data_IF_199043015691
#
_entry.id   IF_199043015691
#
_cell.length_a   1.000
_cell.length_b   1.000
_cell.length_c   1.000
_cell.angle_alpha   90.00
_cell.angle_beta   90.00
_cell.angle_gamma   90.00
#
_symmetry.space_group_name_H-M   'P 1'
#
loop_
_entity.id
_entity.type
_entity.pdbx_description
1 polymer ?
#
# COMPACT_ATOMS: atom_id res chain seq x y z
N UNK A 1 7.33 -1.47 45.47
CA UNK A 1 6.76 -1.62 46.26
C UNK A 1 5.30 -1.50 45.50
N UNK A 2 4.03 -2.16 45.07
CA UNK A 2 2.76 -2.34 45.11
C UNK A 2 2.73 -2.99 43.66
N UNK A 3 2.32 -4.11 43.69
CA UNK A 3 1.42 -5.05 42.82
C UNK A 3 0.21 -4.75 42.63
N UNK A 4 -0.34 -4.03 41.15
CA UNK A 4 -2.27 -4.64 41.36
C UNK A 4 -2.29 -5.95 40.42
N UNK A 5 -2.69 -6.70 41.05
CA UNK A 5 -3.00 -7.99 40.32
C UNK A 5 -4.72 -7.75 40.05
N UNK A 6 -5.26 -7.89 38.94
CA UNK A 6 -6.77 -7.95 38.24
C UNK A 6 -7.42 -8.95 37.37
N UNK A 7 -7.65 -10.26 38.08
CA UNK A 7 -8.43 -11.35 37.67
C UNK A 7 -9.98 -11.03 37.45
N UNK A 8 -10.34 -10.93 36.21
CA UNK A 8 -11.85 -10.95 35.78
C UNK A 8 -12.05 -11.92 34.70
N UNK A 9 -12.90 -13.42 35.47
CA UNK A 9 -13.95 -14.34 34.79
C UNK A 9 -14.78 -14.01 33.92
N UNK A 10 -14.28 -14.65 32.78
CA UNK A 10 -15.39 -15.11 31.46
C UNK A 10 -16.87 -15.05 32.11
N UNK A 11 -18.05 -14.89 30.99
CA UNK A 11 -19.15 -16.12 31.11
C UNK A 11 -19.64 -16.64 29.61
N UNK A 12 -19.83 -18.21 30.27
CA UNK A 12 -21.31 -19.03 30.18
C UNK A 12 -21.97 -18.80 28.69
N UNK A 13 -21.90 -19.71 27.91
CA UNK A 13 -22.50 -20.85 27.05
C UNK A 13 -24.04 -20.77 27.29
N UNK A 14 -24.82 -20.28 26.12
CA UNK A 14 -26.26 -20.66 26.12
C UNK A 14 -26.59 -21.15 24.75
N UNK A 15 -26.15 -22.83 24.99
CA UNK A 15 -27.05 -23.77 24.26
C UNK A 15 -28.65 -23.75 24.61
N UNK A 16 -28.81 -23.67 22.89
CA UNK A 16 -30.33 -23.75 22.73
C UNK A 16 -30.64 -24.47 21.89
N UNK A 17 -31.38 -25.80 22.00
CA UNK A 17 -32.16 -26.90 21.51
C UNK A 17 -33.56 -26.60 20.75
N UNK A 18 -33.84 -26.82 20.30
CA UNK A 18 -35.36 -26.55 19.54
C UNK A 18 -35.48 -27.75 18.95
N UNK A 19 -36.11 -28.94 18.90
CA UNK A 19 -36.59 -30.31 18.24
C UNK A 19 -37.82 -29.47 18.44
N UNK A 20 -38.71 -29.53 16.21
CA UNK A 20 -39.78 -29.59 16.12
C UNK A 20 -40.22 -30.94 15.07
N UNK A 21 -40.79 -31.75 15.97
CA UNK A 21 -41.41 -33.48 14.69
C UNK A 21 -42.75 -32.57 14.61
N UNK A 22 -42.85 -32.70 12.72
CA UNK A 22 -43.91 -32.47 12.34
C UNK A 22 -44.39 -33.65 11.55
N UNK A 23 -45.16 -34.40 11.52
CA UNK A 23 -45.72 -35.42 10.99
C UNK A 23 -46.93 -34.78 9.90
N UNK A 24 -46.41 -35.03 8.75
CA UNK A 24 -48.05 -34.67 7.37
C UNK A 24 -47.54 -35.77 6.54
N UNK A 25 -48.16 -37.29 6.72
CA UNK A 25 -48.72 -37.85 5.29
C UNK A 25 -49.86 -37.16 4.35
N UNK A 26 -49.01 -37.50 3.11
CA UNK A 26 -50.10 -36.62 2.23
C UNK A 26 -49.85 -37.62 0.84
N UNK A 27 -50.27 -38.80 0.76
CA UNK A 27 -50.40 -39.07 -1.48
C UNK A 27 -51.17 -37.89 -1.38
N UNK A 28 -50.82 -37.36 -2.71
CA UNK A 28 -50.72 -36.87 -4.50
C UNK A 28 -49.68 -37.32 -5.51
N UNK A 29 -51.11 -38.35 -5.88
CA UNK A 29 -50.60 -39.11 -7.76
C UNK A 29 -50.86 -37.63 -8.26
N UNK A 30 -49.68 -37.31 -9.00
CA UNK A 30 -49.62 -36.21 -10.15
C UNK A 30 -48.82 -36.74 -11.18
N UNK A 31 -49.78 -36.95 -12.38
CA UNK A 31 -49.66 -36.92 -13.96
C UNK A 31 -48.17 -36.42 -14.54
N UNK A 32 -47.46 -36.97 -15.07
CA UNK A 32 -46.33 -36.73 -15.35
C UNK A 32 -46.48 -35.97 -16.91
N UNK A 33 -45.94 -34.73 -17.27
CA UNK A 33 -46.06 -34.01 -18.28
C UNK A 33 -44.96 -33.83 -18.42
N UNK A 34 -44.61 -34.98 -19.53
CA UNK A 34 -43.47 -34.17 -20.02
C UNK A 34 -42.95 -32.69 -20.68
N UNK A 35 -43.06 -31.89 -20.60
CA UNK A 35 -42.83 -30.36 -21.68
C UNK A 35 -41.00 -30.10 -21.56
N UNK A 36 -40.26 -30.82 -22.45
CA UNK A 36 -38.78 -30.47 -22.39
C UNK A 36 -38.56 -29.01 -22.24
N UNK A 37 -38.22 -28.59 -21.09
CA UNK A 37 -37.86 -27.51 -21.56
C UNK A 37 -35.94 -27.19 -22.14
N UNK A 38 -36.13 -26.82 -23.36
CA UNK A 38 -34.74 -26.33 -23.79
C UNK A 38 -34.39 -25.28 -23.40
N UNK A 39 -34.78 -24.34 -22.08
CA UNK A 39 -34.45 -23.60 -21.61
C UNK A 39 -33.06 -23.26 -20.48
N UNK A 40 -33.13 -24.49 -20.14
CA UNK A 40 -32.00 -25.04 -19.12
C UNK A 40 -31.21 -25.08 -19.26
N UNK A 41 -30.30 -25.01 -20.79
CA UNK A 41 -29.32 -25.62 -21.18
C UNK A 41 -28.53 -23.95 -21.59
N UNK A 42 -28.93 -22.62 -21.66
CA UNK A 42 -28.65 -21.79 -22.08
C UNK A 42 -27.95 -20.87 -21.31
N UNK A 43 -28.96 -20.94 -19.78
CA UNK A 43 -28.18 -20.66 -18.51
C UNK A 43 -27.18 -20.85 -18.15
N UNK A 44 -26.51 -22.29 -17.52
CA UNK A 44 -25.13 -22.91 -17.51
C UNK A 44 -23.64 -22.18 -18.19
N UNK A 45 -23.93 -22.04 -19.45
CA UNK A 45 -22.95 -21.49 -20.44
C UNK A 45 -22.77 -20.21 -19.97
N UNK A 46 -23.73 -18.96 -19.67
CA UNK A 46 -23.57 -17.81 -19.64
C UNK A 46 -22.82 -17.50 -17.92
N UNK A 47 -23.01 -18.43 -17.16
CA UNK A 47 -22.75 -18.61 -16.16
C UNK A 47 -21.18 -18.73 -15.29
N UNK A 48 -20.25 -19.30 -16.59
CA UNK A 48 -18.58 -19.95 -16.41
C UNK A 48 -17.73 -18.80 -16.81
N UNK A 49 -18.24 -17.98 -18.07
CA UNK A 49 -17.67 -16.94 -18.27
C UNK A 49 -17.68 -15.98 -17.88
N UNK A 50 -18.24 -15.42 -16.08
CA UNK A 50 -18.40 -13.66 -15.88
C UNK A 50 -17.57 -15.05 -14.92
N UNK A 51 -17.07 -16.25 -13.82
CA UNK A 51 -16.37 -16.67 -12.78
C UNK A 51 -15.01 -16.33 -13.23
N UNK A 52 -14.04 -16.13 -14.73
CA UNK A 52 -13.29 -16.48 -15.22
C UNK A 52 -12.25 -14.51 -14.89
N UNK A 53 -12.95 -13.72 -14.87
CA UNK A 53 -12.32 -12.44 -14.68
C UNK A 53 -12.14 -11.92 -13.30
N UNK A 54 -12.05 -12.78 -12.05
CA UNK A 54 -11.98 -11.87 -10.78
C UNK A 54 -10.15 -12.43 -10.39
N UNK A 55 -9.30 -12.78 -10.84
CA UNK A 55 -8.22 -13.60 -10.42
C UNK A 55 -6.88 -12.51 -10.99
N UNK A 56 -7.50 -11.31 -11.64
CA UNK A 56 -6.13 -10.30 -12.31
C UNK A 56 -5.98 -9.15 -10.90
N UNK A 57 -6.43 -8.96 -10.09
CA UNK A 57 -6.37 -7.44 -9.28
C UNK A 57 -5.32 -7.79 -8.61
N UNK A 58 -4.30 -8.62 -8.47
CA UNK A 58 -2.99 -8.11 -7.21
C UNK A 58 -2.11 -7.19 -8.83
N UNK A 59 -2.19 -6.78 -9.22
CA UNK A 59 -1.46 -5.48 -10.21
C UNK A 59 0.10 -5.59 -9.48
N UNK A 60 0.97 -6.27 -9.62
CA UNK A 60 2.34 -6.08 -9.62
C UNK A 60 2.99 -4.83 -10.03
N UNK A 61 3.46 -4.00 -9.00
CA UNK A 61 4.04 -2.95 -9.56
C UNK A 61 5.42 -2.49 -9.96
N UNK A 62 5.03 -2.59 -11.38
CA UNK A 62 6.32 -2.35 -12.22
C UNK A 62 6.90 -1.02 -12.30
N UNK A 63 7.98 -0.89 -11.61
CA UNK A 63 8.60 0.64 -11.63
C UNK A 63 8.65 0.72 -12.89
N UNK A 64 8.96 2.07 -13.26
CA UNK A 64 8.78 2.71 -13.84
C UNK A 64 9.97 3.95 -14.05
N UNK A 65 10.56 3.90 -15.14
CA UNK A 65 11.92 4.82 -15.51
C UNK A 65 11.37 6.40 -15.71
N UNK A 66 12.20 7.42 -15.16
CA UNK A 66 11.85 8.42 -14.90
C UNK A 66 12.61 9.87 -16.00
N UNK A 67 11.84 10.29 -16.83
CA UNK A 67 12.95 11.56 -17.60
C UNK A 67 13.72 12.42 -16.76
N UNK A 68 14.93 12.49 -16.11
CA UNK A 68 15.53 13.62 -15.91
C UNK A 68 16.43 14.63 -16.95
N UNK A 69 15.79 14.79 -17.84
CA UNK A 69 17.11 15.56 -18.67
C UNK A 69 16.83 17.12 -17.97
N UNK A 70 15.59 17.18 -17.81
CA UNK A 70 15.71 18.68 -17.37
C UNK A 70 16.27 18.99 -15.72
N UNK A 71 16.93 18.11 -15.50
CA UNK A 71 17.55 18.16 -13.77
C UNK A 71 18.99 18.32 -13.79
N UNK A 72 19.96 19.16 -12.95
CA UNK A 72 21.03 19.30 -12.94
C UNK A 72 21.65 18.26 -12.96
N UNK A 73 22.79 17.28 -13.53
CA UNK A 73 22.86 15.74 -13.07
C UNK A 73 23.85 15.78 -11.75
N UNK A 74 23.57 14.86 -11.23
CA UNK A 74 24.15 14.45 -9.77
C UNK A 74 25.65 13.35 -10.29
N UNK A 75 25.77 13.01 -10.90
CA UNK A 75 27.12 12.30 -11.41
C UNK A 75 26.53 10.70 -10.83
N UNK A 76 27.56 9.91 -10.59
CA UNK A 76 27.41 8.45 -10.55
C UNK A 76 27.48 8.12 -8.85
N UNK A 77 27.89 9.23 -8.37
CA UNK A 77 28.30 8.79 -6.92
C UNK A 77 27.23 9.59 -6.48
N UNK A 78 26.55 8.68 -5.16
CA UNK A 78 25.06 8.56 -4.74
C UNK A 78 25.69 10.30 -3.19
N UNK A 79 24.70 11.11 -3.25
CA UNK A 79 24.91 11.94 -2.80
C UNK A 79 24.12 11.74 -1.11
N UNK A 80 24.71 12.04 -0.15
CA UNK A 80 24.05 12.08 1.49
C UNK A 80 23.21 12.45 1.57
N UNK A 81 22.55 13.55 1.12
CA UNK A 81 21.23 14.54 1.27
C UNK A 81 20.94 15.14 0.01
N UNK A 82 19.73 14.92 0.21
CA UNK A 82 18.48 15.68 -1.25
C UNK A 82 19.07 17.14 -1.72
N UNK A 83 20.47 16.94 -3.05
CA UNK A 83 20.64 18.29 -3.65
C UNK A 83 19.31 19.19 -4.34
N UNK A 84 18.18 18.29 -4.45
CA UNK A 84 17.07 19.14 -5.13
C UNK A 84 15.67 19.70 -3.90
N UNK A 85 16.39 20.02 -2.71
CA UNK A 85 15.80 20.63 -1.95
C UNK A 85 15.14 22.13 -2.31
N UNK A 86 13.84 22.15 -2.26
CA UNK A 86 12.67 23.81 -2.95
C UNK A 86 13.29 23.82 -4.64
N UNK A 87 13.98 23.19 -5.66
CA UNK A 87 13.85 22.90 -6.51
C UNK A 87 12.80 22.45 -7.35
N UNK A 88 11.84 23.73 -7.66
CA UNK A 88 10.73 23.95 -8.73
C UNK A 88 10.97 22.80 -9.47
N UNK A 89 11.92 22.49 -10.36
CA UNK A 89 11.98 21.65 -11.42
C UNK A 89 11.84 20.53 -11.28
N UNK A 90 12.59 20.18 -9.82
CA UNK A 90 12.85 18.91 -9.30
C UNK A 90 11.41 18.15 -8.44
N UNK A 91 10.76 19.31 -7.63
CA UNK A 91 9.32 19.05 -7.58
C UNK A 91 8.18 18.54 -8.33
N UNK A 92 8.37 19.16 -9.43
CA UNK A 92 7.63 18.83 -10.61
C UNK A 92 7.76 17.34 -11.31
N UNK A 93 9.18 17.34 -11.14
CA UNK A 93 9.57 15.81 -12.30
C UNK A 93 9.27 14.66 -10.58
N UNK A 94 8.93 15.14 -9.65
CA UNK A 94 9.36 14.37 -8.57
C UNK A 94 7.50 13.82 -8.17
N UNK A 95 6.81 15.01 -8.46
CA UNK A 95 5.09 14.88 -8.48
C UNK A 95 4.84 13.48 -9.64
N UNK A 96 5.41 14.16 -10.43
CA UNK A 96 5.18 12.95 -11.86
C UNK A 96 6.00 11.65 -11.42
N UNK A 97 7.22 11.44 -11.28
CA UNK A 97 7.79 10.18 -10.65
C UNK A 97 6.60 9.49 -9.73
N UNK A 98 6.64 10.41 -8.53
CA UNK A 98 6.11 9.82 -7.18
C UNK A 98 4.92 9.23 -7.43
N UNK A 99 4.02 9.59 -8.65
CA UNK A 99 2.37 9.29 -9.09
C UNK A 99 2.51 7.83 -9.66
N UNK A 100 3.73 7.83 -10.33
CA UNK A 100 3.97 6.45 -11.21
C UNK A 100 4.19 5.22 -10.58
N UNK A 101 5.45 5.83 -9.52
CA UNK A 101 6.58 4.46 -9.13
C UNK A 101 5.73 3.93 -7.32
N UNK A 102 5.34 5.51 -6.91
CA UNK A 102 5.30 5.28 -5.57
C UNK A 102 3.62 5.26 -4.84
N UNK A 103 2.89 6.18 -5.43
CA UNK A 103 1.36 6.59 -5.19
C UNK A 103 0.25 5.19 -4.91
N UNK A 104 0.81 4.19 -5.56
CA UNK A 104 -0.06 3.32 -5.64
C UNK A 104 -0.19 2.48 -4.15
N UNK A 105 0.57 1.93 -3.53
CA UNK A 105 1.06 1.80 -1.94
C UNK A 105 0.94 2.90 -1.08
N UNK A 106 1.84 4.16 -1.25
CA UNK A 106 1.97 5.06 0.00
C UNK A 106 0.69 6.35 -0.53
N UNK A 107 -0.42 6.05 -1.62
CA UNK A 107 -1.44 7.03 -1.50
C UNK A 107 -1.06 8.13 -2.54
N UNK A 108 -2.18 8.89 -3.02
CA UNK A 108 -1.92 9.91 -3.44
C UNK A 108 -1.76 11.15 -2.50
N UNK A 109 -1.18 12.00 -2.99
CA UNK A 109 -0.12 13.13 -2.18
C UNK A 109 0.48 12.34 -0.59
N UNK A 110 0.73 11.45 -0.94
CA UNK A 110 1.73 10.74 0.29
C UNK A 110 0.98 10.24 1.37
N UNK A 111 -0.42 10.40 1.54
CA UNK A 111 -1.36 10.53 2.36
C UNK A 111 -1.84 8.85 2.08
N UNK A 112 -1.66 7.88 3.04
CA UNK A 112 -1.03 6.52 3.52
C UNK A 112 -2.33 5.95 3.31
N UNK A 113 -3.43 4.93 2.21
CA UNK A 113 -4.29 4.21 2.60
C UNK A 113 -4.41 2.68 3.73
N UNK A 114 -2.79 3.09 4.40
CA UNK A 114 -3.13 1.92 4.85
C UNK A 114 -2.19 0.65 4.35
N UNK A 115 -1.30 0.46 3.49
CA UNK A 115 -0.65 -0.43 2.42
C UNK A 115 0.30 -0.07 2.88
N UNK A 116 0.89 0.70 3.03
CA UNK A 116 2.71 1.18 3.42
C UNK A 116 2.39 2.74 3.78
N UNK A 117 4.05 2.92 4.53
CA UNK A 117 3.80 3.80 5.64
C UNK A 117 3.34 5.40 4.80
N UNK A 118 2.69 6.30 5.43
CA UNK A 118 2.42 7.83 5.46
C UNK A 118 3.38 8.34 5.37
N UNK A 119 4.10 9.24 3.85
CA UNK A 119 5.28 9.43 3.85
C UNK A 119 5.57 10.46 4.34
N UNK A 120 4.68 11.42 4.41
CA UNK A 120 4.11 12.95 5.03
C UNK A 120 4.69 12.77 6.58
N UNK A 121 4.93 11.40 7.12
CA UNK A 121 5.60 11.69 8.40
C UNK A 121 7.02 11.47 8.44
N UNK A 122 7.52 10.63 7.39
CA UNK A 122 9.32 10.52 6.91
C UNK A 122 10.13 11.38 7.80
N UNK A 123 9.88 12.65 7.91
CA UNK A 123 10.96 13.73 8.71
C UNK A 123 10.41 14.26 9.84
N UNK A 124 9.10 13.42 10.21
CA UNK A 124 8.34 13.96 11.86
C UNK A 124 9.05 14.13 12.96
N UNK A 125 10.24 13.08 12.86
CA UNK A 125 10.79 12.96 14.49
C UNK A 125 12.20 14.37 14.44
N UNK A 126 12.53 14.63 13.18
CA UNK A 126 13.08 15.94 12.99
C UNK A 126 12.73 17.44 13.68
N UNK A 127 11.09 17.14 13.69
CA UNK A 127 10.81 18.29 13.31
C UNK A 127 11.27 19.00 14.58
N UNK A 128 10.64 18.61 16.07
CA UNK A 128 10.49 18.82 17.28
C UNK A 128 12.36 19.81 18.01
N UNK A 129 13.36 19.03 17.21
CA UNK A 129 14.43 19.34 17.36
C UNK A 129 14.93 21.26 17.40
N UNK A 130 15.20 21.66 18.20
CA UNK A 130 15.34 22.88 18.29
C UNK A 130 16.86 23.91 17.97
N UNK A 131 17.76 22.47 18.32
CA UNK A 131 19.40 22.48 17.92
C UNK A 131 19.37 22.61 16.04
N UNK A 132 19.69 23.62 15.73
CA UNK A 132 20.01 23.48 14.18
C UNK A 132 20.98 22.61 13.52
N UNK A 133 22.19 21.85 14.39
CA UNK A 133 22.84 20.97 14.22
C UNK A 133 22.69 19.73 14.46
N UNK A 134 21.23 19.20 15.31
CA UNK A 134 20.79 17.69 15.53
C UNK A 134 19.80 18.05 14.55
N UNK A 135 19.35 18.95 14.09
CA UNK A 135 18.13 18.74 13.29
C UNK A 135 18.64 18.88 11.49
N UNK A 136 19.55 19.26 11.44
CA UNK A 136 20.42 18.92 10.39
C UNK A 136 20.78 17.49 10.17
N UNK A 137 21.58 16.95 10.97
CA UNK A 137 22.22 15.75 11.01
C UNK A 137 20.80 14.80 11.05
N UNK A 138 19.69 14.85 12.15
CA UNK A 138 18.59 14.04 11.55
C UNK A 138 17.89 13.98 10.71
N UNK A 139 18.06 14.86 9.74
CA UNK A 139 17.49 15.65 8.19
C UNK A 139 18.43 14.34 7.30
N UNK A 140 19.62 14.13 7.43
CA UNK A 140 21.16 13.81 6.52
C UNK A 140 20.39 12.38 6.93
N UNK A 141 20.42 11.82 7.85
CA UNK A 141 20.23 10.48 8.40
C UNK A 141 18.59 9.83 7.99
N UNK A 142 17.64 10.75 7.00
CA UNK A 142 16.75 10.44 7.15
C UNK A 142 16.47 10.24 6.26
N UNK A 143 17.75 11.13 4.97
CA UNK A 143 17.47 11.15 3.13
C UNK A 143 18.44 9.93 3.28
N UNK A 144 19.57 9.40 4.02
CA UNK A 144 20.49 8.43 3.61
C UNK A 144 19.37 7.28 3.82
N UNK A 145 18.29 7.31 4.84
CA UNK A 145 17.64 6.19 5.08
C UNK A 145 16.09 5.92 3.97
N UNK A 146 15.78 7.43 3.26
CA UNK A 146 15.14 7.04 2.52
C UNK A 146 15.74 6.59 0.74
N UNK A 147 17.39 7.28 1.05
CA UNK A 147 17.48 6.31 -0.11
C UNK A 147 17.96 5.23 -0.49
N UNK A 148 18.25 4.86 0.51
CA UNK A 148 18.95 3.01 0.99
C UNK A 148 17.09 2.67 0.77
N UNK A 149 16.12 2.95 1.45
CA UNK A 149 14.91 2.47 1.09
C UNK A 149 14.61 2.16 -0.19
N UNK A 150 14.77 3.14 -0.96
CA UNK A 150 14.21 3.31 -2.41
C UNK A 150 15.19 2.57 -3.28
N UNK A 151 16.28 2.55 -3.57
CA UNK A 151 17.36 1.77 -3.73
C UNK A 151 16.81 0.01 -3.89
N UNK A 152 17.18 -0.35 -1.77
CA UNK A 152 16.96 -1.66 -2.15
C UNK A 152 15.66 -2.43 -2.05
N UNK A 153 14.77 -1.32 -1.81
CA UNK A 153 13.34 -1.95 -1.14
C UNK A 153 13.27 -2.15 0.26
N UNK A 154 12.11 -3.39 1.01
CA UNK A 154 11.88 -3.30 2.05
C UNK A 154 11.12 -5.18 1.72
N UNK A 155 12.09 -6.25 2.82
CA UNK A 155 12.07 -7.34 2.94
C UNK A 155 11.66 -7.63 4.38
N UNK A 156 10.39 -8.72 4.84
CA UNK A 156 9.84 -8.43 5.66
C UNK A 156 9.25 -10.43 5.68
N UNK A 157 9.94 -11.21 6.75
CA UNK A 157 10.25 -12.54 6.57
C UNK A 157 9.72 -13.20 5.41
N UNK A 158 11.09 -13.13 4.54
CA UNK A 158 11.14 -13.62 2.92
C UNK A 158 10.00 -12.73 1.95
N UNK A 159 9.31 -11.75 2.11
CA UNK A 159 8.33 -11.32 1.08
C UNK A 159 8.99 -10.23 0.79
N UNK A 160 8.61 -9.63 -0.18
CA UNK A 160 9.19 -8.48 -0.85
C UNK A 160 7.84 -7.34 -0.45
N UNK A 161 7.95 -6.27 0.51
CA UNK A 161 7.26 -5.41 0.91
C UNK A 161 7.35 -4.35 -0.01
N UNK A 162 8.26 -3.68 -0.20
CA UNK A 162 8.37 -2.81 -1.40
C UNK A 162 9.82 -2.92 -2.52
N UNK A 163 9.11 -3.07 -3.40
CA UNK A 163 10.18 -3.73 -4.84
C UNK A 163 12.06 -2.45 -4.42
N UNK A 164 12.93 -2.91 -5.17
CA UNK A 164 14.14 -2.18 -5.23
C UNK A 164 13.69 -1.47 -6.25
N UNK A 165 14.00 -0.14 -6.11
CA UNK A 165 13.82 0.84 -7.84
C UNK A 165 15.92 0.77 -8.20
N UNK A 166 16.58 0.32 -7.63
CA UNK A 166 17.99 0.54 -7.97
C UNK A 166 18.01 0.26 -9.52
N UNK A 167 18.36 0.67 -10.52
CA UNK A 167 18.87 0.29 -11.72
C UNK A 167 17.67 0.83 -12.81
N UNK A 168 16.26 0.98 -11.73
CA UNK A 168 15.20 2.01 -12.60
C UNK A 168 15.13 3.17 -12.61
N UNK A 169 15.21 3.83 -11.12
CA UNK A 169 15.44 5.21 -10.97
C UNK A 169 16.65 5.79 -11.00
N UNK A 170 17.22 6.13 -11.39
CA UNK A 170 18.57 7.14 -11.54
C UNK A 170 18.70 8.22 -9.73
N UNK A 171 19.32 8.86 -9.67
CA UNK A 171 19.80 9.28 -8.55
C UNK A 171 18.54 10.33 -8.51
N UNK A 172 19.09 11.26 -9.63
CA UNK A 172 17.82 12.47 -9.86
C UNK A 172 16.54 12.60 -9.91
N UNK A 173 15.70 11.34 -10.30
CA UNK A 173 14.37 10.85 -9.87
C UNK A 173 14.19 10.72 -8.48
N UNK A 174 15.42 10.13 -7.87
CA UNK A 174 15.27 9.08 -6.50
C UNK A 174 15.14 11.02 -5.69
N UNK A 175 16.33 11.69 -5.66
CA UNK A 175 16.05 12.73 -5.09
C UNK A 175 14.94 13.90 -5.18
N UNK A 176 14.34 13.95 -6.76
CA UNK A 176 13.38 14.64 -7.26
C UNK A 176 11.99 14.43 -6.79
N UNK A 177 11.47 12.83 -6.44
CA UNK A 177 11.09 12.22 -5.66
C UNK A 177 10.36 12.84 -3.85
N UNK A 178 12.04 12.77 -3.40
CA UNK A 178 12.57 13.12 -2.27
C UNK A 178 12.19 14.83 -1.79
N UNK A 179 12.21 15.67 -3.06
CA UNK A 179 11.83 16.95 -2.96
C UNK A 179 10.67 17.16 -3.25
N UNK A 180 9.64 16.27 -3.79
CA UNK A 180 8.29 16.56 -3.56
C UNK A 180 7.83 15.83 -2.27
N UNK A 181 8.53 14.89 -1.62
CA UNK A 181 7.78 14.30 -0.62
C UNK A 181 7.90 15.71 0.92
N UNK A 182 9.26 16.24 0.56
CA UNK A 182 8.96 17.70 1.40
C UNK A 182 8.30 18.29 1.19
N UNK A 183 7.80 18.65 0.62
CA UNK A 183 5.97 19.42 0.18
C UNK A 183 5.16 18.87 0.80
N UNK A 184 5.21 17.63 0.81
CA UNK A 184 3.64 17.02 1.65
C UNK A 184 4.07 16.79 3.33
N UNK A 185 5.00 17.44 3.75
CA UNK A 185 5.21 17.10 5.12
C UNK A 185 4.45 17.82 5.80
N UNK A 186 3.64 16.49 6.04
CA UNK A 186 2.77 16.78 7.97
C UNK A 186 3.18 17.79 8.91
N UNK A 187 4.37 18.13 9.25
CA UNK A 187 4.97 19.02 9.84
C UNK A 187 5.78 19.92 9.54
N UNK A 188 6.18 21.23 9.84
CA UNK A 188 7.18 21.94 9.02
C UNK A 188 8.42 21.46 10.11
N UNK A 189 9.94 21.25 9.23
CA UNK A 189 11.37 21.17 10.06
C UNK A 189 11.96 22.28 10.75
#
# INVERSE_FOLDING_TARGET
MSFFTRTGAGPRSLSRTGTGTGTGTGSRTRTRTRTGSRWAQAGLLSGLVLAGHLALAHGDVTPQAVDTKDLPPLGEQWRAENPYRQNDKAIKVGTSAYNQNCARCHGLEAISGGIAPDLRKLDNDCSPLKDAKKKAACVTEMDDFYAASVRRGKVRNGAVYMPPFEGILNQEATWAIKAYLETRREKPL
#
